data_IF_653304990769
#
_entry.id   IF_653304990769
#
_cell.length_a   1.000
_cell.length_b   1.000
_cell.length_c   1.000
_cell.angle_alpha   90.00
_cell.angle_beta   90.00
_cell.angle_gamma   90.00
#
_symmetry.space_group_name_H-M   'P 1'
#
loop_
_entity.id
_entity.type
_entity.pdbx_description
1 polymer ?
#
# COMPACT_ATOMS: atom_id res chain seq x y z
N UNK A 1 -26.58 -5.54 3.24
CA UNK A 1 -25.72 -6.23 4.21
C UNK A 1 -24.41 -5.71 4.90
N UNK A 2 -24.51 -5.29 6.53
CA UNK A 2 -23.61 -4.78 7.19
C UNK A 2 -22.30 -5.88 6.98
N UNK A 3 -21.68 -5.73 6.63
CA UNK A 3 -20.02 -5.96 6.76
C UNK A 3 -19.45 -5.53 8.12
N UNK A 4 -18.70 -6.54 9.03
CA UNK A 4 -18.12 -5.36 10.06
C UNK A 4 -16.49 -5.05 9.45
N UNK A 5 -16.58 -5.51 7.66
CA UNK A 5 -15.23 -5.37 7.46
C UNK A 5 -16.17 -4.13 6.02
N UNK A 6 -15.18 -3.14 5.40
CA UNK A 6 -15.65 -2.19 4.41
C UNK A 6 -14.58 -2.38 3.46
N UNK A 7 -14.94 -3.01 2.27
CA UNK A 7 -14.52 -3.43 0.88
C UNK A 7 -14.31 -2.29 -0.15
N UNK A 8 -12.82 -1.53 0.18
CA UNK A 8 -12.75 -0.66 -0.56
C UNK A 8 -12.56 -1.19 -2.39
N UNK A 9 -12.90 -0.72 -3.58
CA UNK A 9 -12.76 -0.68 -4.73
C UNK A 9 -11.07 -0.01 -5.17
N UNK A 10 -10.61 -1.41 -6.02
CA UNK A 10 -8.97 -0.88 -6.42
C UNK A 10 -9.30 0.20 -8.01
N UNK A 11 -9.51 1.16 -7.89
CA UNK A 11 -9.62 2.16 -8.66
C UNK A 11 -7.99 2.70 -9.60
N UNK A 12 -8.92 3.40 -10.15
CA UNK A 12 -7.62 4.06 -11.17
C UNK A 12 -6.31 5.56 -10.27
N UNK A 13 -7.10 5.90 -9.17
CA UNK A 13 -6.11 6.66 -8.50
C UNK A 13 -5.17 5.86 -7.68
N UNK A 14 -5.77 4.55 -7.38
CA UNK A 14 -5.01 3.51 -6.41
C UNK A 14 -4.02 2.65 -7.24
N UNK A 15 -4.35 2.86 -8.57
CA UNK A 15 -3.39 2.29 -9.86
C UNK A 15 -2.04 3.37 -10.06
N UNK A 16 -2.20 4.65 -10.17
CA UNK A 16 -1.55 5.49 -9.65
C UNK A 16 -0.41 5.62 -8.95
N UNK A 17 -0.85 5.32 -7.55
CA UNK A 17 -0.28 4.97 -6.55
C UNK A 17 0.95 4.35 -6.85
N UNK A 18 0.14 3.20 -6.68
CA UNK A 18 0.88 1.85 -6.80
C UNK A 18 2.09 2.05 -7.89
N UNK A 19 1.96 2.38 -9.46
CA UNK A 19 3.24 2.76 -10.40
C UNK A 19 4.24 3.31 -9.79
N UNK A 20 3.93 4.58 -9.05
CA UNK A 20 5.17 5.72 -8.58
C UNK A 20 5.61 4.51 -7.44
N UNK A 21 4.92 3.90 -6.25
CA UNK A 21 5.38 3.33 -5.41
C UNK A 21 6.28 2.18 -6.22
N UNK A 22 5.87 1.62 -7.30
CA UNK A 22 6.81 0.45 -7.96
C UNK A 22 7.77 1.12 -8.52
N UNK A 23 8.03 2.44 -8.84
CA UNK A 23 9.21 2.93 -9.58
C UNK A 23 9.76 3.14 -8.67
N UNK A 24 9.81 3.89 -7.33
CA UNK A 24 10.39 3.92 -6.51
C UNK A 24 11.22 2.79 -5.56
N UNK A 25 10.27 2.01 -5.55
CA UNK A 25 10.98 0.36 -4.79
C UNK A 25 12.08 -0.19 -5.92
N UNK A 26 11.71 -0.45 -7.06
CA UNK A 26 12.62 -0.52 -7.91
C UNK A 26 14.08 0.34 -8.07
N UNK A 27 14.00 1.55 -8.25
CA UNK A 27 15.19 2.70 -7.83
C UNK A 27 15.81 2.55 -6.71
N UNK A 28 15.09 2.21 -5.39
CA UNK A 28 16.04 1.85 -3.95
C UNK A 28 16.51 0.12 -3.98
N UNK A 29 16.35 -0.67 -5.00
CA UNK A 29 16.59 -2.00 -5.13
C UNK A 29 16.18 -2.81 -3.97
N UNK A 30 14.94 -2.69 -3.63
CA UNK A 30 13.73 -3.24 -2.63
C UNK A 30 12.52 -3.37 -3.54
N UNK A 31 12.49 -4.19 -4.36
CA UNK A 31 11.50 -5.19 -5.05
C UNK A 31 10.63 -5.94 -3.92
N UNK A 32 9.38 -5.52 -3.63
CA UNK A 32 8.72 -6.07 -2.69
C UNK A 32 7.57 -6.65 -3.38
N UNK A 33 6.88 -7.48 -2.76
CA UNK A 33 5.87 -8.08 -3.46
C UNK A 33 4.80 -7.73 -4.35
N UNK A 34 4.28 -8.18 -5.44
CA UNK A 34 3.90 -7.35 -6.04
C UNK A 34 1.95 -7.02 -5.47
N UNK A 35 1.63 -7.74 -4.73
CA UNK A 35 0.66 -7.66 -3.98
C UNK A 35 0.60 -6.34 -2.59
N UNK A 36 2.10 -6.85 -1.99
CA UNK A 36 2.13 -5.93 -0.95
C UNK A 36 2.11 -4.34 -1.15
N UNK A 37 2.76 -4.23 -2.88
CA UNK A 37 2.22 -2.87 -3.22
C UNK A 37 1.70 -2.49 -3.36
N UNK A 38 0.83 -3.50 -4.16
CA UNK A 38 -0.75 -3.40 -4.19
C UNK A 38 -1.53 -2.89 -3.03
N UNK A 39 -1.55 -3.45 -1.51
CA UNK A 39 -2.45 -3.22 -0.78
C UNK A 39 -1.67 -1.43 -0.13
N UNK A 40 -0.46 -1.76 0.10
CA UNK A 40 0.18 -0.38 0.30
C UNK A 40 -0.13 0.86 -0.77
N UNK A 41 0.07 0.99 -2.17
CA UNK A 41 -0.65 1.55 -3.12
C UNK A 41 -2.22 2.46 -2.52
N UNK A 42 -3.08 1.40 -1.93
CA UNK A 42 -4.34 1.27 -1.95
C UNK A 42 -4.59 2.05 -0.51
N UNK A 43 -3.42 1.50 0.61
CA UNK A 43 -3.65 2.26 1.47
C UNK A 43 -3.23 3.75 1.77
N UNK A 44 -1.99 4.42 0.72
CA UNK A 44 -1.42 5.31 0.44
C UNK A 44 -2.58 6.59 -0.05
N UNK A 45 -3.18 5.81 -1.38
CA UNK A 45 -4.37 6.60 -1.90
C UNK A 45 -5.34 7.11 -0.92
N UNK A 46 -5.80 5.92 -0.09
CA UNK A 46 -7.00 6.20 0.88
C UNK A 46 -6.55 6.52 2.10
N UNK A 47 -5.25 6.96 2.32
CA UNK A 47 -4.55 7.81 3.59
C UNK A 47 -5.13 7.28 4.94
N UNK A 48 -4.90 5.85 4.60
CA UNK A 48 -5.04 4.44 5.49
C UNK A 48 -4.16 3.98 6.27
N UNK A 49 -3.95 3.85 7.40
CA UNK A 49 -3.02 2.77 7.98
C UNK A 49 -2.91 1.46 7.64
N UNK A 50 -1.99 0.85 7.29
CA UNK A 50 -1.54 -0.44 7.23
C UNK A 50 -1.20 -1.07 8.14
N UNK A 51 -2.33 -2.49 8.35
CA UNK A 51 -1.93 -3.19 9.52
C UNK A 51 -1.54 -4.76 8.82
N UNK A 52 0.15 -5.00 9.25
CA UNK A 52 0.46 -6.21 8.94
C UNK A 52 1.33 -6.81 9.77
N UNK A 53 1.61 -8.02 9.24
CA UNK A 53 2.60 -8.95 10.03
C UNK A 53 4.17 -8.78 9.35
N UNK A 54 4.28 -8.29 8.08
CA UNK A 54 4.70 -8.70 7.45
C UNK A 54 5.56 -6.62 7.14
N UNK A 55 5.87 -6.38 8.64
CA UNK A 55 6.48 -5.09 9.08
C UNK A 55 8.02 -5.08 7.89
N UNK A 56 8.91 -6.27 7.42
CA UNK A 56 10.19 -6.30 7.29
C UNK A 56 10.11 -5.71 5.84
N UNK A 57 9.16 -6.00 5.10
CA UNK A 57 9.23 -5.74 3.86
C UNK A 57 7.81 -4.49 3.19
N UNK A 58 6.76 -4.52 3.62
CA UNK A 58 6.14 -3.56 3.38
C UNK A 58 5.99 -2.56 4.63
N UNK A 59 6.08 -2.16 5.30
CA UNK A 59 6.33 -1.81 6.73
C UNK A 59 7.60 -0.17 6.73
N UNK A 60 8.63 -0.83 6.05
CA UNK A 60 9.90 -0.41 5.77
C UNK A 60 10.49 0.51 5.02
N UNK A 61 9.17 0.87 4.39
CA UNK A 61 8.87 1.52 3.03
C UNK A 61 7.78 2.83 3.68
N UNK A 62 6.82 2.24 4.21
CA UNK A 62 5.53 2.93 4.43
C UNK A 62 5.45 3.02 5.65
N UNK A 63 6.48 3.66 6.41
CA UNK A 63 5.70 4.44 8.19
C UNK A 63 4.95 5.10 7.60
N UNK A 64 3.39 5.24 7.57
CA UNK A 64 2.41 6.58 7.68
C UNK A 64 2.18 6.74 9.26
N UNK A 65 2.94 7.80 9.86
CA UNK A 65 2.63 8.54 10.87
C UNK A 65 1.46 9.15 11.25
N UNK A 66 0.08 8.92 11.46
CA UNK A 66 -1.17 9.78 11.60
C UNK A 66 -0.65 11.28 12.67
N UNK A 67 -0.15 11.94 12.63
CA UNK A 67 -0.83 12.69 13.70
C UNK A 67 -2.16 13.28 13.70
#
# INVERSE_FOLDING_TARGET
MTTRLEVLLFGIAETYHFGQIRAELYNKGKPIDPYDMMIAGHARASGMILVTNNVGEALSFFTFKSR
#
